data_IF_468153512222
#
_entry.id   IF_468153512222
#
_cell.length_a   1.000
_cell.length_b   1.000
_cell.length_c   1.000
_cell.angle_alpha   90.00
_cell.angle_beta   90.00
_cell.angle_gamma   90.00
#
_symmetry.space_group_name_H-M   'P 1'
#
loop_
_entity.id
_entity.type
_entity.pdbx_description
1 polymer ?
#
# COMPACT_ATOMS: atom_id res chain seq x y z
N UNK A 1 39.27 9.95 -0.49
CA UNK A 1 38.34 11.40 0.15
C UNK A 1 36.93 10.91 0.85
N UNK A 2 36.85 9.67 0.31
CA UNK A 2 35.32 8.57 0.75
C UNK A 2 34.73 9.05 2.15
N UNK A 3 35.83 9.36 3.27
CA UNK A 3 35.32 8.24 4.88
C UNK A 3 35.88 9.63 5.47
N UNK A 4 36.37 10.89 5.20
CA UNK A 4 36.65 11.97 6.15
C UNK A 4 35.33 12.90 5.91
N UNK A 5 35.13 13.16 4.32
CA UNK A 5 33.64 14.01 4.12
C UNK A 5 32.78 13.35 4.22
N UNK A 6 32.18 12.12 4.37
CA UNK A 6 31.24 11.56 5.07
C UNK A 6 31.35 11.76 7.06
N UNK A 7 32.51 12.18 7.04
CA UNK A 7 32.52 11.99 8.86
C UNK A 7 32.27 13.71 9.17
N UNK A 8 32.53 14.55 8.33
CA UNK A 8 32.38 16.02 8.48
C UNK A 8 30.90 16.04 8.02
N UNK A 9 30.61 15.48 7.02
CA UNK A 9 29.07 16.12 6.07
C UNK A 9 27.77 14.99 6.06
N UNK A 10 27.32 14.67 7.40
CA UNK A 10 27.02 13.60 7.20
C UNK A 10 25.14 13.89 6.40
N UNK A 11 25.41 14.50 5.16
CA UNK A 11 24.26 14.63 3.97
C UNK A 11 23.41 13.09 3.48
N UNK A 12 24.45 12.53 3.56
CA UNK A 12 24.24 10.58 2.74
C UNK A 12 22.89 9.99 3.75
N UNK A 13 23.66 10.54 5.22
CA UNK A 13 22.74 9.63 6.68
C UNK A 13 21.64 10.67 6.99
N UNK A 14 21.33 11.78 6.50
CA UNK A 14 20.07 12.74 6.87
C UNK A 14 19.19 11.98 5.33
N UNK A 15 19.64 12.18 4.35
CA UNK A 15 18.76 11.28 3.14
C UNK A 15 18.47 10.37 3.55
N UNK A 16 19.19 8.92 3.68
CA UNK A 16 19.10 7.86 3.82
C UNK A 16 17.46 7.47 5.25
N UNK A 17 17.72 9.03 6.52
CA UNK A 17 16.90 8.54 7.64
C UNK A 17 15.58 9.25 6.71
N UNK A 18 15.57 10.10 5.81
CA UNK A 18 14.03 10.91 5.51
C UNK A 18 13.62 9.79 4.41
N UNK A 19 14.67 8.75 3.73
CA UNK A 19 14.17 7.89 2.91
C UNK A 19 13.34 6.96 3.84
N UNK A 20 13.79 6.56 5.32
CA UNK A 20 13.40 5.82 5.87
C UNK A 20 12.21 6.02 6.57
N UNK A 21 11.98 7.37 7.09
CA UNK A 21 10.42 7.90 7.06
C UNK A 21 9.69 8.46 5.81
N UNK A 22 9.97 7.99 4.57
CA UNK A 22 8.80 8.15 3.29
C UNK A 22 8.85 9.39 2.53
N UNK A 23 10.22 10.06 3.28
CA UNK A 23 10.01 11.62 2.90
C UNK A 23 8.84 11.96 3.05
N UNK A 24 8.22 11.69 4.20
CA UNK A 24 7.57 13.03 5.85
C UNK A 24 8.39 13.71 6.18
N UNK A 25 7.84 14.84 5.68
CA UNK A 25 8.89 16.50 6.29
C UNK A 25 8.15 16.66 7.63
N UNK A 26 7.64 16.66 8.04
CA UNK A 26 6.68 16.50 9.83
C UNK A 26 7.79 15.91 10.87
N UNK A 27 7.46 14.29 10.15
CA UNK A 27 8.10 12.92 10.91
C UNK A 27 9.79 12.94 10.67
N UNK A 28 10.24 13.84 9.56
CA UNK A 28 11.56 14.06 9.59
C UNK A 28 11.85 15.05 10.81
N UNK A 29 11.30 16.18 10.77
CA UNK A 29 11.70 17.33 11.70
C UNK A 29 11.69 17.12 13.10
N UNK A 30 10.53 16.31 13.12
CA UNK A 30 10.25 15.28 14.94
C UNK A 30 11.35 14.96 15.23
N UNK A 31 11.67 13.29 14.25
CA UNK A 31 12.72 12.90 14.03
C UNK A 31 14.46 14.03 14.69
N UNK A 32 14.60 14.84 13.66
CA UNK A 32 15.78 15.62 13.89
C UNK A 32 16.10 16.30 15.34
N UNK A 33 14.50 16.73 15.48
CA UNK A 33 14.92 17.91 16.45
C UNK A 33 14.76 16.59 18.09
N UNK A 34 14.15 15.40 18.20
CA UNK A 34 14.82 14.89 19.04
C UNK A 34 16.29 14.02 18.98
N UNK A 35 16.66 13.75 17.81
CA UNK A 35 18.49 12.86 17.40
C UNK A 35 18.77 13.78 16.50
N UNK A 36 18.85 15.55 17.54
CA UNK A 36 20.15 16.00 16.49
C UNK A 36 21.50 15.77 16.12
N UNK A 37 22.34 14.75 16.73
CA UNK A 37 23.42 14.68 16.82
C UNK A 37 23.77 13.30 16.44
N UNK A 38 22.68 12.58 16.56
CA UNK A 38 22.39 10.80 16.28
C UNK A 38 22.77 10.56 15.04
N UNK A 39 23.82 9.53 14.99
CA UNK A 39 24.87 9.39 13.48
C UNK A 39 24.45 7.61 12.60
N UNK A 40 24.36 7.35 14.10
CA UNK A 40 24.41 5.62 14.01
C UNK A 40 23.15 5.53 14.37
N UNK A 41 22.02 4.86 13.32
CA UNK A 41 21.21 3.64 12.95
C UNK A 41 21.65 2.59 12.85
N UNK A 42 21.13 1.50 12.78
CA UNK A 42 21.95 0.30 12.43
C UNK A 42 20.93 0.09 11.02
N UNK A 43 21.77 0.53 10.00
CA UNK A 43 21.48 0.59 8.68
C UNK A 43 20.95 -1.08 8.22
N UNK A 44 20.23 -0.92 8.20
CA UNK A 44 19.15 -2.98 7.56
C UNK A 44 19.51 -2.65 5.97
N UNK A 45 19.71 -1.38 5.75
CA UNK A 45 19.72 -1.43 4.04
C UNK A 45 20.36 0.14 3.57
N UNK A 46 20.56 -0.12 2.48
CA UNK A 46 21.83 1.16 1.85
C UNK A 46 20.71 2.01 1.78
N UNK A 47 21.44 3.07 1.02
CA UNK A 47 20.48 4.34 0.67
C UNK A 47 20.21 3.89 -0.85
N UNK A 48 19.36 4.02 -1.12
CA UNK A 48 18.93 3.60 -2.88
C UNK A 48 18.18 5.03 -3.47
N UNK A 49 19.46 4.72 -4.52
CA UNK A 49 19.93 6.41 -5.54
C UNK A 49 18.19 6.52 -6.69
N UNK A 50 17.47 6.58 -6.25
CA UNK A 50 16.13 6.95 -6.75
C UNK A 50 16.20 8.24 -7.40
N UNK A 51 15.18 8.73 -8.67
CA UNK A 51 15.22 9.71 -9.01
C UNK A 51 14.98 10.78 -8.44
N UNK A 52 13.83 10.51 -7.50
CA UNK A 52 13.70 11.47 -6.41
C UNK A 52 14.98 11.96 -5.12
N UNK A 53 15.41 10.95 -4.93
CA UNK A 53 16.54 11.00 -3.84
C UNK A 53 17.52 11.81 -4.65
N UNK A 54 18.01 11.63 -5.89
CA UNK A 54 19.20 12.27 -6.87
C UNK A 54 18.41 13.81 -6.73
N UNK A 55 17.32 14.10 -6.86
CA UNK A 55 16.88 15.38 -6.83
C UNK A 55 16.58 16.18 -5.71
N UNK A 56 16.43 15.72 -4.69
CA UNK A 56 16.48 16.04 -3.47
C UNK A 56 17.80 16.93 -3.14
N UNK A 57 18.89 15.65 -3.26
CA UNK A 57 20.79 15.75 -3.07
C UNK A 57 20.31 17.61 -3.82
N UNK A 58 20.32 16.92 -4.82
CA UNK A 58 20.87 18.05 -5.81
C UNK A 58 19.80 19.48 -5.53
N UNK A 59 18.92 19.73 -5.29
CA UNK A 59 17.83 20.60 -4.76
C UNK A 59 18.76 20.82 -3.19
N UNK A 60 18.68 20.16 -2.64
CA UNK A 60 19.26 20.98 -1.03
C UNK A 60 20.84 21.28 -0.77
N UNK A 61 21.56 20.81 -1.78
CA UNK A 61 23.23 21.23 -1.76
C UNK A 61 23.25 22.49 -2.76
N UNK A 62 22.39 22.96 -3.72
CA UNK A 62 22.15 23.95 -4.06
C UNK A 62 21.83 25.29 -3.36
N UNK A 63 20.49 24.64 -2.46
CA UNK A 63 20.61 25.59 -0.99
C UNK A 63 21.52 26.06 0.02
N UNK A 64 22.41 25.00 -0.07
CA UNK A 64 23.31 25.03 0.68
C UNK A 64 24.62 26.09 0.42
N UNK A 65 24.77 25.77 -0.80
CA UNK A 65 25.74 26.75 -1.66
C UNK A 65 25.10 28.46 -1.67
N UNK A 66 23.85 28.23 -2.33
CA UNK A 66 23.12 29.46 -2.11
C UNK A 66 23.45 30.44 -0.75
N UNK A 67 23.16 29.59 0.65
CA UNK A 67 23.50 30.21 1.74
C UNK A 67 25.33 30.47 2.22
N UNK A 68 25.46 29.80 1.72
CA UNK A 68 26.86 30.15 1.38
C UNK A 68 27.69 30.90 0.53
N UNK A 69 26.98 31.63 -0.36
CA UNK A 69 27.89 32.54 -1.32
C UNK A 69 26.96 33.80 -0.32
N UNK A 70 25.47 33.38 0.26
CA UNK A 70 24.94 35.12 0.71
C UNK A 70 26.06 35.54 1.99
N UNK A 71 25.90 34.21 2.59
CA UNK A 71 27.47 34.31 3.87
C UNK A 71 28.14 34.93 3.25
N UNK A 72 29.11 34.72 2.43
CA UNK A 72 30.60 35.36 2.24
C UNK A 72 30.12 36.65 1.24
N UNK A 73 28.89 37.19 1.09
CA UNK A 73 28.35 38.40 0.50
C UNK A 73 28.49 39.67 1.69
N UNK A 74 27.75 38.89 2.72
CA UNK A 74 27.34 39.46 4.21
C UNK A 74 28.15 39.87 5.15
N UNK A 75 29.14 38.67 5.15
CA UNK A 75 30.93 38.57 6.12
C UNK A 75 31.63 39.85 5.49
N UNK A 76 32.03 40.60 5.88
CA UNK A 76 33.16 41.34 5.34
C UNK A 76 34.81 40.18 5.14
N UNK A 77 34.72 39.21 5.64
CA UNK A 77 36.08 38.47 5.23
C UNK A 77 35.72 37.70 4.19
N UNK A 78 34.71 37.28 3.17
CA UNK A 78 34.51 36.52 2.21
C UNK A 78 34.21 35.24 2.25
N UNK A 79 34.90 34.33 1.44
CA UNK A 79 34.90 33.18 1.69
C UNK A 79 35.32 32.53 2.73
N UNK A 80 36.29 32.66 3.03
CA UNK A 80 37.01 32.38 4.86
C UNK A 80 35.47 32.16 5.68
N UNK A 81 34.58 32.97 6.05
CA UNK A 81 33.23 32.86 6.88
C UNK A 81 32.51 31.79 6.83
N UNK A 82 32.29 31.57 5.26
CA UNK A 82 31.93 30.64 4.53
C UNK A 82 32.18 29.14 5.10
N UNK A 83 33.44 29.00 5.31
CA UNK A 83 34.43 27.68 5.44
C UNK A 83 34.68 27.73 7.16
N UNK A 84 34.45 28.65 7.35
CA UNK A 84 34.28 28.21 9.07
C UNK A 84 33.01 28.01 9.75
N UNK A 85 31.67 28.28 8.98
CA UNK A 85 30.81 27.87 9.68
C UNK A 85 30.37 27.02 9.33
N UNK A 86 30.85 26.23 7.91
CA UNK A 86 30.41 25.01 7.03
C UNK A 86 30.31 23.91 8.18
N UNK A 87 31.02 23.55 9.04
CA UNK A 87 30.56 22.15 10.59
C UNK A 87 28.75 22.78 11.12
N UNK A 88 28.61 24.19 11.23
CA UNK A 88 27.41 24.80 11.79
C UNK A 88 26.59 23.89 10.81
N UNK A 89 26.75 24.72 8.97
CA UNK A 89 25.77 24.33 8.17
C UNK A 89 25.17 23.05 8.35
N UNK A 90 26.17 22.31 8.57
CA UNK A 90 26.03 20.46 8.52
C UNK A 90 24.96 20.39 9.86
N UNK A 91 25.00 20.93 10.72
CA UNK A 91 23.85 20.79 12.10
C UNK A 91 22.23 21.62 11.29
N UNK A 92 22.31 22.35 10.74
CA UNK A 92 20.99 22.86 10.20
C UNK A 92 20.45 22.39 8.77
N UNK A 93 21.59 21.09 8.02
CA UNK A 93 21.67 20.80 7.12
C UNK A 93 20.16 20.23 6.39
N UNK A 94 19.43 19.62 7.32
CA UNK A 94 17.97 18.64 7.69
C UNK A 94 16.99 19.88 7.08
N UNK A 95 17.42 21.21 7.18
CA UNK A 95 16.52 22.61 7.12
C UNK A 95 16.23 22.58 5.59
N UNK A 96 17.47 22.10 4.83
CA UNK A 96 17.62 22.67 3.42
C UNK A 96 17.13 21.29 2.92
N UNK A 97 17.06 19.87 3.51
CA UNK A 97 16.41 18.87 3.02
C UNK A 97 14.75 18.62 2.88
N UNK A 98 14.41 19.14 4.46
CA UNK A 98 13.00 20.15 4.23
C UNK A 98 12.37 20.93 3.26
N UNK A 99 13.41 22.17 3.25
CA UNK A 99 13.26 23.13 2.07
C UNK A 99 12.78 22.27 0.61
N UNK A 100 13.72 21.09 0.48
CA UNK A 100 14.18 20.76 -0.86
C UNK A 100 12.44 19.93 -1.04
N UNK A 101 11.99 19.00 -0.35
CA UNK A 101 11.15 18.44 -0.40
C UNK A 101 9.68 19.41 -0.77
N UNK A 102 9.66 20.53 0.04
CA UNK A 102 8.47 21.74 0.23
C UNK A 102 8.63 22.25 -1.50
N UNK A 103 9.96 22.49 -1.93
CA UNK A 103 9.29 23.06 -3.23
C UNK A 103 9.71 21.84 -4.66
N UNK A 104 10.23 20.46 -4.07
CA UNK A 104 9.59 19.28 -5.35
C UNK A 104 8.47 18.77 -5.11
N UNK A 105 7.53 19.45 -3.94
CA UNK A 105 6.57 18.63 -3.69
C UNK A 105 5.22 18.81 -4.40
N UNK A 106 5.02 20.26 -5.28
CA UNK A 106 4.06 20.52 -5.93
C UNK A 106 4.35 19.45 -7.35
N UNK A 107 5.63 19.62 -8.04
CA UNK A 107 5.86 18.69 -8.84
C UNK A 107 5.44 16.84 -8.98
N UNK A 108 5.88 17.20 -7.63
CA UNK A 108 5.48 15.07 -7.02
C UNK A 108 3.80 14.64 -7.28
N UNK A 109 3.20 15.85 -6.92
CA UNK A 109 1.78 15.81 -6.82
C UNK A 109 1.31 15.94 -7.88
N UNK A 110 1.45 16.82 -8.85
CA UNK A 110 1.21 16.99 -9.86
C UNK A 110 1.26 15.74 -10.83
N UNK A 111 2.92 14.84 -10.87
CA UNK A 111 3.00 13.80 -11.52
C UNK A 111 2.04 13.10 -11.37
N UNK A 112 1.78 12.54 -10.03
CA UNK A 112 1.17 11.64 -9.22
C UNK A 112 0.12 11.42 -9.80
N UNK A 113 -0.96 12.60 -9.82
CA UNK A 113 -2.38 12.90 -10.39
C UNK A 113 -2.54 12.70 -11.69
N UNK A 114 -1.42 13.37 -12.56
CA UNK A 114 -1.49 12.97 -13.79
C UNK A 114 -1.30 11.37 -14.17
N UNK A 115 -0.93 10.60 -13.63
CA UNK A 115 -0.40 9.10 -13.58
C UNK A 115 -1.87 8.70 -13.16
N UNK A 116 -2.37 9.17 -12.28
CA UNK A 116 -4.20 8.34 -11.74
C UNK A 116 -5.18 9.10 -12.54
N UNK A 117 -5.06 9.86 -13.16
CA UNK A 117 -6.23 10.38 -14.37
C UNK A 117 -6.52 9.87 -15.62
N UNK A 118 -4.46 9.11 -16.13
CA UNK A 118 -4.35 8.52 -16.83
C UNK A 118 -4.88 6.73 -16.23
N UNK A 119 -4.61 6.48 -15.56
CA UNK A 119 -5.53 5.36 -15.28
C UNK A 119 -6.70 5.19 -15.27
N UNK A 120 -7.35 5.94 -14.63
CA UNK A 120 -8.79 6.17 -14.24
C UNK A 120 -9.33 6.30 -15.60
N UNK A 121 -8.79 7.29 -16.82
CA UNK A 121 -9.17 7.16 -18.38
C UNK A 121 -9.01 5.96 -18.92
N UNK A 122 -7.70 5.16 -18.25
CA UNK A 122 -8.00 3.90 -19.26
C UNK A 122 -8.81 2.68 -18.69
N UNK A 123 -9.23 2.92 -17.83
CA UNK A 123 -10.22 1.99 -16.81
C UNK A 123 -11.92 2.36 -17.50
N UNK A 124 -11.93 3.63 -17.91
CA UNK A 124 -13.15 4.12 -18.10
C UNK A 124 -13.17 3.87 -19.47
N UNK A 125 -12.50 3.33 -20.30
CA UNK A 125 -12.88 2.85 -21.78
C UNK A 125 -13.26 0.87 -21.50
N UNK A 126 -13.12 0.19 -20.64
CA UNK A 126 -13.36 -1.13 -20.02
C UNK A 126 -14.39 -1.26 -19.48
N UNK A 127 -15.72 -0.81 -19.50
CA UNK A 127 -17.09 -1.10 -19.48
C UNK A 127 -17.01 -2.01 -19.01
N UNK A 128 -16.85 -3.44 -18.93
CA UNK A 128 -17.15 -4.82 -18.84
C UNK A 128 -15.98 -5.19 -18.27
N UNK A 129 -14.95 -4.59 -17.62
CA UNK A 129 -14.20 -4.98 -16.96
C UNK A 129 -14.14 -5.21 -15.36
N UNK A 130 -14.32 -6.87 -15.07
CA UNK A 130 -14.44 -6.71 -13.22
C UNK A 130 -13.29 -6.04 -12.96
N UNK A 131 -13.37 -5.68 -11.33
CA UNK A 131 -12.43 -5.17 -11.04
C UNK A 131 -12.73 -5.48 -9.27
N UNK A 132 -12.03 -6.72 -8.52
CA UNK A 132 -11.84 -6.75 -7.52
C UNK A 132 -10.80 -6.33 -6.96
N UNK A 133 -11.05 -6.06 -5.25
CA UNK A 133 -10.37 -4.89 -4.65
C UNK A 133 -10.09 -5.92 -3.28
N UNK A 134 -8.96 -5.82 -2.81
CA UNK A 134 -8.82 -6.90 -1.79
C UNK A 134 -8.02 -5.89 -0.74
N UNK A 135 -8.91 -5.79 0.90
CA UNK A 135 -8.11 -5.11 1.59
C UNK A 135 -8.44 -5.93 3.33
N UNK A 136 -7.51 -5.57 4.25
CA UNK A 136 -7.32 -6.18 5.23
C UNK A 136 -6.34 -5.76 6.24
N UNK A 137 -6.12 -6.00 7.28
CA UNK A 137 -4.71 -6.64 8.22
C UNK A 137 -3.74 -7.51 7.69
N UNK A 138 -3.98 -8.34 7.47
CA UNK A 138 -3.52 -9.42 6.54
C UNK A 138 -4.16 -10.56 5.43
N UNK A 139 -3.51 -11.53 5.30
CA UNK A 139 -4.05 -12.19 4.09
C UNK A 139 -4.48 -11.83 2.51
N UNK A 140 -4.35 -10.27 2.28
CA UNK A 140 -4.59 -10.07 1.53
C UNK A 140 -4.07 -10.25 0.46
N UNK A 141 -2.16 -10.40 0.15
CA UNK A 141 -1.29 -11.15 -0.89
C UNK A 141 -1.93 -12.55 -1.16
N UNK A 142 -1.90 -12.95 -0.09
CA UNK A 142 -2.77 -14.97 -0.23
C UNK A 142 -4.23 -14.76 -1.12
N UNK A 143 -5.21 -14.11 -0.91
CA UNK A 143 -6.25 -14.08 -1.45
C UNK A 143 -6.38 -14.02 -2.34
N UNK A 144 -5.81 -12.61 -2.83
CA UNK A 144 -5.19 -12.11 -4.26
C UNK A 144 -4.46 -13.60 -5.28
N UNK A 145 -3.50 -13.96 -4.79
CA UNK A 145 -2.97 -15.04 -5.75
C UNK A 145 -3.64 -16.37 -5.94
N UNK A 146 -4.18 -16.73 -4.49
CA UNK A 146 -5.45 -17.48 -4.82
C UNK A 146 -6.80 -17.65 -5.82
N UNK A 147 -7.05 -16.17 -5.64
CA UNK A 147 -7.78 -15.82 -6.46
C UNK A 147 -7.41 -15.91 -7.87
N UNK A 148 -6.48 -15.54 -8.48
CA UNK A 148 -5.97 -15.49 -9.49
C UNK A 148 -5.53 -17.21 -9.79
N UNK A 149 -5.19 -17.81 -9.17
CA UNK A 149 -5.56 -19.39 -9.63
C UNK A 149 -6.53 -20.04 -10.21
N UNK A 150 -7.82 -19.43 -9.25
CA UNK A 150 -9.05 -19.97 -9.85
C UNK A 150 -9.52 -19.49 -11.61
N UNK A 151 -8.98 -18.05 -11.62
CA UNK A 151 -9.98 -16.97 -12.85
C UNK A 151 -8.70 -17.66 -14.07
N UNK A 152 -7.44 -17.75 -13.69
CA UNK A 152 -6.75 -17.49 -15.15
C UNK A 152 -6.69 -18.22 -16.08
N UNK A 153 -7.29 -20.06 -15.58
CA UNK A 153 -7.53 -20.09 -16.91
C UNK A 153 -8.54 -20.27 -17.87
N UNK A 154 -9.63 -19.22 -17.06
CA UNK A 154 -11.16 -19.11 -17.81
C UNK A 154 -11.25 -17.44 -18.35
N UNK A 155 -10.31 -16.31 -17.86
CA UNK A 155 -10.84 -15.12 -18.16
C UNK A 155 -8.93 -14.59 -18.10
N UNK A 156 -9.12 -13.75 -19.30
CA UNK A 156 -7.59 -12.71 -19.16
C UNK A 156 -8.00 -11.62 -17.64
N UNK A 157 -6.77 -12.27 -16.81
CA UNK A 157 -6.78 -11.96 -15.85
C UNK A 157 -5.49 -11.04 -15.06
N UNK A 158 -5.72 -9.63 -15.00
CA UNK A 158 -4.32 -9.08 -14.44
C UNK A 158 -4.53 -8.62 -12.74
N UNK A 159 -3.23 -9.02 -12.24
CA UNK A 159 -3.40 -8.74 -11.17
C UNK A 159 -2.19 -7.84 -10.29
N UNK A 160 -2.30 -6.88 -9.42
CA UNK A 160 -0.82 -5.94 -8.95
C UNK A 160 0.09 -6.91 -8.40
N UNK A 161 1.36 -6.61 -9.25
CA UNK A 161 2.52 -7.45 -8.66
C UNK A 161 2.92 -7.29 -7.36
N UNK A 162 3.25 -8.04 -6.67
CA UNK A 162 4.01 -8.67 -5.31
C UNK A 162 3.41 -7.58 -4.02
N UNK A 163 3.40 -6.77 -3.38
CA UNK A 163 2.85 -5.61 -2.42
C UNK A 163 2.30 -4.88 -3.39
N UNK A 164 1.99 -4.45 -4.39
CA UNK A 164 1.68 -2.91 -5.06
C UNK A 164 0.43 -2.75 -4.42
N UNK A 165 0.22 -2.32 -3.26
CA UNK A 165 -1.05 -1.63 -2.90
C UNK A 165 -1.55 -0.02 -2.40
N UNK A 166 -0.47 0.62 -3.21
CA UNK A 166 -0.69 1.91 -3.24
C UNK A 166 -1.29 2.34 -4.40
N UNK A 167 -2.18 3.99 -4.38
CA UNK A 167 -2.82 4.23 -5.31
C UNK A 167 -1.54 4.39 -6.70
N UNK A 168 -0.64 4.40 -6.13
CA UNK A 168 0.91 4.87 -7.22
C UNK A 168 0.75 3.58 -7.88
N UNK A 169 1.02 2.67 -7.03
CA UNK A 169 1.51 1.03 -7.28
C UNK A 169 0.68 0.57 -8.38
N UNK A 170 -0.93 0.55 -8.10
CA UNK A 170 -1.74 0.42 -8.44
C UNK A 170 -1.78 1.13 -10.52
N UNK A 171 -1.98 2.44 -10.29
CA UNK A 171 -2.21 2.58 -11.41
C UNK A 171 -0.88 2.98 -12.39
N UNK A 172 0.07 2.21 -11.76
CA UNK A 172 1.49 1.95 -12.57
C UNK A 172 0.86 0.36 -13.55
N UNK A 173 0.43 -0.55 -12.23
CA UNK A 173 -0.14 -2.00 -13.06
C UNK A 173 -1.01 -1.59 -14.22
N UNK A 174 -2.23 -0.60 -14.18
CA UNK A 174 -3.45 -0.61 -15.13
C UNK A 174 -2.99 0.18 -16.13
N UNK A 175 -1.65 1.09 -15.85
CA UNK A 175 -0.97 1.45 -16.94
C UNK A 175 -0.54 0.71 -18.00
N UNK A 176 0.41 -0.11 -17.46
CA UNK A 176 1.49 -1.05 -18.06
C UNK A 176 1.14 -2.42 -18.89
N UNK A 177 0.03 -3.18 -17.57
CA UNK A 177 -0.60 -4.42 -17.63
C UNK A 177 -2.09 -4.46 -18.01
N UNK A 178 -2.74 -3.34 -17.53
CA UNK A 178 -4.19 -3.98 -18.30
C UNK A 178 -4.04 -3.77 -19.82
N UNK A 179 -4.79 -4.36 -20.36
CA UNK A 179 -4.65 -4.49 -22.09
C UNK A 179 -6.62 -4.51 -22.53
N UNK A 180 -7.15 -4.13 -23.63
CA UNK A 180 -8.50 -4.39 -24.06
C UNK A 180 -9.21 -5.32 -24.05
N UNK A 181 -8.48 -6.66 -23.90
CA UNK A 181 -9.14 -8.54 -23.63
C UNK A 181 -9.15 -8.43 -22.18
N UNK A 182 -8.53 -7.45 -21.42
CA UNK A 182 -8.47 -7.94 -19.73
C UNK A 182 -9.57 -7.89 -19.30
N UNK A 183 -10.20 -8.86 -18.32
CA UNK A 183 -11.95 -9.02 -17.98
C UNK A 183 -11.76 -9.18 -16.86
N UNK A 184 -10.69 -9.58 -15.85
CA UNK A 184 -10.57 -9.10 -14.33
C UNK A 184 -9.18 -8.97 -14.03
N UNK A 185 -9.40 -7.94 -12.98
CA UNK A 185 -8.46 -7.11 -12.58
C UNK A 185 -8.92 -6.89 -10.74
N UNK A 186 -7.49 -8.13 -10.39
CA UNK A 186 -7.53 -8.08 -8.66
C UNK A 186 -6.61 -7.00 -8.55
N UNK A 187 -6.94 -6.56 -7.75
CA UNK A 187 -5.74 -5.23 -6.71
C UNK A 187 -5.92 -5.75 -5.12
N UNK A 188 -4.55 -5.78 -4.66
CA UNK A 188 -4.52 -5.30 -3.12
C UNK A 188 -4.18 -3.77 -2.91
N UNK A 189 -5.16 -3.22 -2.58
CA UNK A 189 -5.60 -2.48 -1.68
C UNK A 189 -5.32 -1.80 -0.15
N UNK A 190 -4.02 -1.27 0.16
CA UNK A 190 -3.64 -1.01 1.20
C UNK A 190 -3.81 0.76 1.91
N UNK A 191 -3.79 0.81 2.89
CA UNK A 191 -4.05 2.04 3.89
C UNK A 191 -3.52 1.79 4.88
N UNK A 192 -3.28 3.31 5.45
CA UNK A 192 -2.06 3.85 6.66
C UNK A 192 -3.44 4.74 7.45
N UNK A 193 -4.18 5.45 6.65
CA UNK A 193 -5.09 6.39 7.13
C UNK A 193 -6.17 6.34 6.46
N UNK A 194 -7.71 6.96 7.49
CA UNK A 194 -8.96 7.12 6.94
C UNK A 194 -9.08 8.04 5.52
N UNK A 195 -9.75 7.50 4.55
CA UNK A 195 -10.01 8.20 3.11
C UNK A 195 -8.83 7.78 2.16
N UNK A 196 -8.18 6.74 2.52
CA UNK A 196 -6.76 6.06 1.17
C UNK A 196 -7.93 5.14 0.73
N UNK A 197 -8.54 4.16 1.38
CA UNK A 197 -9.44 3.16 0.55
C UNK A 197 -10.18 3.75 -0.27
N UNK A 198 -11.07 4.89 0.10
CA UNK A 198 -12.38 5.53 -0.87
C UNK A 198 -11.42 6.30 -1.56
N UNK A 199 -10.27 6.91 -1.62
CA UNK A 199 -9.42 7.74 -2.85
C UNK A 199 -9.09 6.45 -3.52
N UNK A 200 -8.88 5.25 -3.76
CA UNK A 200 -8.03 3.72 -4.57
C UNK A 200 -9.40 3.53 -4.95
N UNK A 201 -10.17 3.31 -4.24
CA UNK A 201 -11.88 3.00 -4.76
C UNK A 201 -12.48 3.70 -5.29
N UNK A 202 -12.14 5.42 -5.85
CA UNK A 202 -13.06 6.13 -6.67
C UNK A 202 -11.83 6.08 -8.09
N UNK A 203 -10.87 5.44 -7.63
CA UNK A 203 -10.08 5.70 -9.17
C UNK A 203 -10.15 4.56 -10.16
N UNK A 204 -10.18 3.04 -8.82
CA UNK A 204 -10.54 2.05 -9.86
C UNK A 204 -12.15 1.13 -9.88
N UNK A 205 -13.07 1.67 -9.23
CA UNK A 205 -14.63 1.30 -9.38
C UNK A 205 -14.57 0.15 -9.11
N UNK A 206 -14.56 -0.53 -7.95
CA UNK A 206 -14.25 -1.63 -7.70
C UNK A 206 -15.96 -2.19 -7.82
N UNK A 207 -16.07 -3.79 -8.71
CA UNK A 207 -17.12 -4.32 -8.62
C UNK A 207 -17.50 -5.37 -7.96
N UNK A 208 -16.21 -5.92 -7.08
CA UNK A 208 -16.33 -7.13 -5.86
C UNK A 208 -14.89 -6.39 -4.91
N UNK A 209 -15.77 -6.27 -3.56
CA UNK A 209 -14.37 -6.02 -2.41
C UNK A 209 -14.55 -6.88 -1.67
N UNK A 210 -13.34 -7.04 -1.14
CA UNK A 210 -13.34 -8.17 -0.14
C UNK A 210 -12.39 -7.81 1.02
N UNK A 211 -12.95 -7.41 2.56
CA UNK A 211 -11.99 -7.52 3.53
C UNK A 211 -11.44 -8.71 3.89
N UNK A 212 -10.35 -9.19 4.34
CA UNK A 212 -9.84 -10.26 4.60
C UNK A 212 -9.91 -10.48 6.25
N UNK A 213 -9.26 -9.51 6.99
CA UNK A 213 -9.24 -9.19 8.46
C UNK A 213 -9.04 -7.76 9.36
N UNK A 214 -9.96 -7.23 10.43
CA UNK A 214 -9.69 -5.96 10.95
C UNK A 214 -8.79 -6.58 12.17
N UNK A 215 -7.43 -6.31 12.43
CA UNK A 215 -6.53 -7.17 13.52
C UNK A 215 -5.86 -5.32 13.63
N UNK A 216 -5.03 -5.05 14.90
CA UNK A 216 -4.10 -4.23 15.79
C UNK A 216 -3.00 -4.20 14.62
N UNK A 217 -2.70 -3.66 13.61
CA UNK A 217 -1.62 -3.38 12.71
C UNK A 217 -1.79 -2.05 12.50
N UNK A 218 -0.33 -1.86 12.31
CA UNK A 218 -0.28 -0.01 12.36
C UNK A 218 -0.94 1.27 13.32
N UNK A 219 -1.38 0.46 14.00
CA UNK A 219 -2.03 1.16 15.21
C UNK A 219 -1.05 2.68 15.38
N UNK A 220 0.21 2.58 15.10
CA UNK A 220 0.87 4.06 15.15
C UNK A 220 0.28 4.61 14.32
N UNK A 221 0.05 4.93 13.32
CA UNK A 221 -0.03 5.58 12.09
C UNK A 221 -2.20 5.52 12.27
N UNK A 222 -3.01 4.59 12.34
CA UNK A 222 -3.86 4.17 12.84
C UNK A 222 -4.89 5.11 14.02
N UNK A 223 -4.32 5.05 15.26
CA UNK A 223 -4.33 5.36 16.37
C UNK A 223 -4.98 4.48 17.22
N UNK A 224 -6.25 3.88 16.66
CA UNK A 224 -7.41 2.84 17.24
C UNK A 224 -7.73 1.86 16.29
N UNK A 225 -8.18 0.43 16.83
CA UNK A 225 -8.31 -0.21 15.92
C UNK A 225 -10.23 0.40 15.42
N UNK A 226 -10.93 0.61 15.75
CA UNK A 226 -11.94 1.54 15.50
C UNK A 226 -11.27 2.43 13.97
N UNK A 227 -10.29 3.33 14.28
CA UNK A 227 -10.23 3.82 13.15
C UNK A 227 -9.77 2.89 11.66
N UNK A 228 -9.03 2.02 11.91
CA UNK A 228 -8.52 0.62 11.13
C UNK A 228 -9.62 -0.31 10.65
N UNK A 229 -11.17 -0.12 10.87
CA UNK A 229 -12.27 -0.40 11.04
C UNK A 229 -12.63 0.68 10.19
N UNK A 230 -12.89 1.23 10.20
CA UNK A 230 -13.81 2.21 9.75
C UNK A 230 -13.06 2.70 8.42
N UNK A 231 -11.80 2.72 8.27
CA UNK A 231 -10.79 2.63 7.49
C UNK A 231 -11.38 1.52 6.27
N UNK A 232 -11.19 0.05 6.50
CA UNK A 232 -11.25 -1.13 5.91
C UNK A 232 -12.85 -1.17 5.07
N UNK A 233 -13.69 -0.38 5.93
CA UNK A 233 -14.79 -0.52 5.73
C UNK A 233 -15.40 0.88 4.66
N UNK A 234 -14.50 1.68 4.23
CA UNK A 234 -14.73 2.72 3.29
C UNK A 234 -14.38 1.89 1.93
N UNK A 235 -14.11 0.44 1.85
CA UNK A 235 -14.19 -0.36 0.87
C UNK A 235 -15.67 -1.15 0.12
N UNK A 236 -16.51 -1.27 0.87
CA UNK A 236 -18.10 -1.83 0.96
C UNK A 236 -18.15 -0.35 0.60
N UNK A 237 -18.14 0.69 1.03
CA UNK A 237 -18.67 2.26 1.01
C UNK A 237 -19.00 2.63 -0.12
N UNK A 238 -17.59 1.56 -1.10
CA UNK A 238 -17.18 2.76 -2.08
C UNK A 238 -16.77 1.47 -3.27
N UNK A 239 -17.80 0.51 -3.47
CA UNK A 239 -18.42 -0.23 -4.67
C UNK A 239 -18.69 0.41 -5.76
N UNK A 240 -18.87 0.03 -6.69
CA UNK A 240 -19.82 0.26 -7.52
C UNK A 240 -21.26 0.24 -7.59
N UNK A 241 -22.53 0.79 -7.95
CA UNK A 241 -24.00 0.10 -7.93
C UNK A 241 -23.93 -1.27 -8.17
N UNK A 242 -24.48 -2.25 -7.57
CA UNK A 242 -25.02 -3.35 -7.25
C UNK A 242 -23.32 -4.19 -6.76
N UNK A 243 -22.39 -3.59 -6.58
CA UNK A 243 -21.20 -4.56 -6.62
C UNK A 243 -21.52 -5.02 -5.07
N UNK A 244 -20.30 -6.08 -4.91
CA UNK A 244 -20.75 -7.13 -3.48
C UNK A 244 -19.55 -7.10 -2.60
N UNK A 245 -19.75 -7.18 -1.39
CA UNK A 245 -18.87 -7.61 -0.72
C UNK A 245 -18.63 -8.59 -0.10
N UNK A 246 -17.28 -8.99 0.64
CA UNK A 246 -16.89 -10.44 0.96
C UNK A 246 -16.24 -9.98 2.37
N UNK A 247 -17.14 -10.73 3.29
CA UNK A 247 -16.35 -10.44 4.79
C UNK A 247 -16.17 -10.82 5.85
N UNK A 248 -15.18 -11.25 6.09
CA UNK A 248 -14.55 -12.06 6.80
C UNK A 248 -15.50 -12.16 8.39
N UNK A 249 -16.29 -13.16 8.45
CA UNK A 249 -17.32 -13.08 9.93
C UNK A 249 -16.08 -13.73 10.95
N UNK A 250 -14.96 -14.18 11.05
CA UNK A 250 -13.91 -14.78 12.20
C UNK A 250 -13.66 -13.27 12.58
N UNK A 251 -13.94 -12.39 12.23
CA UNK A 251 -13.85 -11.10 12.92
C UNK A 251 -14.93 -10.30 13.82
N UNK A 252 -15.11 -10.39 14.75
CA UNK A 252 -16.43 -9.85 15.59
C UNK A 252 -16.67 -8.15 15.13
N UNK A 253 -15.47 -7.73 14.41
CA UNK A 253 -15.80 -5.75 13.89
C UNK A 253 -16.10 -6.02 12.76
N UNK A 254 -16.11 -7.11 12.24
CA UNK A 254 -16.24 -7.17 10.71
C UNK A 254 -18.07 -7.51 10.91
N UNK A 255 -18.13 -8.76 11.53
CA UNK A 255 -19.86 -9.13 12.25
C UNK A 255 -20.98 -7.85 12.15
N UNK A 256 -20.11 -7.23 13.30
CA UNK A 256 -20.38 -5.62 13.70
C UNK A 256 -21.33 -5.03 12.89
N UNK A 257 -19.84 -4.90 11.64
CA UNK A 257 -20.40 -3.84 10.62
C UNK A 257 -20.63 -4.06 9.59
N UNK A 258 -21.62 -5.52 9.07
CA UNK A 258 -21.50 -6.06 8.36
C UNK A 258 -23.24 -5.50 7.59
N UNK A 259 -24.00 -5.70 8.77
CA UNK A 259 -25.59 -5.14 8.80
C UNK A 259 -24.93 -3.67 8.37
N UNK A 260 -24.46 -2.72 8.30
CA UNK A 260 -24.31 -1.55 7.86
C UNK A 260 -23.77 -1.13 6.36
N UNK A 261 -23.56 -2.54 5.86
CA UNK A 261 -23.26 -2.15 4.73
C UNK A 261 -24.37 -1.88 3.27
N UNK A 262 -24.63 -0.99 2.56
CA UNK A 262 -25.98 -1.14 1.47
C UNK A 262 -25.50 -2.21 0.42
N UNK A 263 -24.10 -2.12 -0.02
CA UNK A 263 -23.77 -3.36 -0.94
C UNK A 263 -24.10 -4.44 -0.24
N UNK A 264 -24.50 -5.97 -1.27
CA UNK A 264 -24.91 -7.37 -1.11
C UNK A 264 -23.41 -7.85 -0.54
N UNK A 265 -24.05 -7.95 0.44
CA UNK A 265 -22.77 -8.84 1.59
C UNK A 265 -22.80 -10.20 1.55
N UNK A 266 -21.82 -10.85 1.26
CA UNK A 266 -21.48 -11.96 1.51
C UNK A 266 -20.23 -12.54 2.77
N UNK A 267 -21.07 -13.39 4.23
CA UNK A 267 -20.32 -13.32 5.20
C UNK A 267 -19.20 -15.24 4.42
N UNK A 268 -18.16 -15.16 5.09
CA UNK A 268 -17.56 -16.23 5.34
C UNK A 268 -16.23 -16.60 6.52
N UNK A 269 -16.13 -17.62 6.85
CA UNK A 269 -15.44 -18.21 7.36
C UNK A 269 -15.79 -19.23 8.86
N UNK A 270 -16.96 -18.77 9.36
CA UNK A 270 -17.11 -19.77 10.91
C UNK A 270 -18.66 -20.46 10.03
N UNK A 271 -19.12 -21.86 10.21
CA UNK A 271 -19.92 -22.67 10.38
C UNK A 271 -21.50 -21.71 10.34
N UNK A 272 -21.99 -21.84 9.27
CA UNK A 272 -23.78 -20.92 9.52
C UNK A 272 -23.45 -20.02 8.53
N UNK A 273 -22.24 -19.45 7.90
CA UNK A 273 -22.12 -18.21 6.71
C UNK A 273 -22.39 -18.86 5.39
N UNK A 274 -22.89 -18.04 4.89
CA UNK A 274 -23.09 -18.27 3.20
C UNK A 274 -21.33 -19.55 2.61
N UNK A 275 -20.13 -18.82 3.30
CA UNK A 275 -19.04 -19.81 2.60
C UNK A 275 -18.49 -20.06 4.24
N UNK A 276 -18.07 -21.31 4.60
CA UNK A 276 -17.25 -22.03 5.08
C UNK A 276 -16.61 -23.20 4.77
N UNK A 277 -15.89 -23.53 6.07
CA UNK A 277 -15.12 -24.89 5.87
C UNK A 277 -15.72 -25.75 7.25
N UNK A 278 -15.31 -27.00 6.82
CA UNK A 278 -14.87 -28.33 7.57
C UNK A 278 -14.50 -29.38 7.29
N UNK A 279 -14.26 -30.55 8.69
CA UNK A 279 -13.28 -31.26 8.53
C UNK A 279 -11.88 -31.02 8.66
N UNK A 280 -11.12 -29.73 9.11
CA UNK A 280 -10.05 -29.12 8.26
C UNK A 280 -8.69 -30.13 9.15
N UNK A 281 -8.38 -30.99 8.12
CA UNK A 281 -6.92 -31.39 8.37
C UNK A 281 -5.78 -30.82 8.03
N UNK A 282 -4.91 -29.89 8.82
CA UNK A 282 -3.71 -29.51 8.09
C UNK A 282 -2.81 -30.61 8.84
N UNK A 283 -1.75 -30.75 7.11
CA UNK A 283 -0.31 -31.69 7.52
C UNK A 283 0.75 -31.35 6.72
N UNK A 284 1.90 -32.01 7.05
CA UNK A 284 3.14 -31.81 6.21
C UNK A 284 2.49 -30.95 4.34
N UNK A 285 1.99 -32.41 3.71
CA UNK A 285 1.55 -31.91 2.35
C UNK A 285 0.38 -31.19 1.83
N UNK A 286 0.16 -30.80 2.55
CA UNK A 286 -1.00 -29.52 2.53
C UNK A 286 -2.28 -29.52 3.66
N UNK A 287 -3.46 -28.80 3.21
CA UNK A 287 -4.40 -28.55 4.00
C UNK A 287 -5.40 -29.26 3.17
N UNK A 288 -6.31 -30.31 3.96
CA UNK A 288 -7.89 -30.94 3.75
C UNK A 288 -8.77 -30.54 4.31
N UNK A 289 -9.89 -30.00 3.80
CA UNK A 289 -10.96 -29.55 3.90
C UNK A 289 -12.18 -29.89 3.40
N UNK A 290 -13.55 -29.89 3.48
CA UNK A 290 -14.83 -29.74 3.00
C UNK A 290 -15.33 -28.22 2.74
N UNK A 291 -15.58 -27.52 1.64
CA UNK A 291 -15.62 -26.28 1.40
C UNK A 291 -17.33 -26.42 1.21
N UNK A 292 -17.98 -25.39 1.76
CA UNK A 292 -19.68 -25.27 2.13
C UNK A 292 -19.89 -23.91 1.31
N UNK A 293 -20.78 -23.81 0.31
CA UNK A 293 -21.05 -22.69 -0.59
C UNK A 293 -22.34 -22.63 -0.71
N UNK A 294 -23.35 -21.40 -1.13
CA UNK A 294 -24.75 -21.52 -1.44
C UNK A 294 -25.21 -22.07 -2.74
N UNK A 295 -23.59 -22.80 -3.46
CA UNK A 295 -24.06 -23.71 -4.86
C UNK A 295 -23.34 -24.68 -4.82
N UNK A 296 -23.44 -25.76 -3.36
CA UNK A 296 -23.34 -26.80 -2.70
C UNK A 296 -21.70 -26.88 -2.03
N UNK A 297 -21.20 -27.87 -1.82
CA UNK A 297 -20.29 -28.20 -0.92
C UNK A 297 -19.18 -29.52 -1.75
N UNK A 298 -18.02 -29.32 -1.56
CA UNK A 298 -16.80 -29.92 -2.60
C UNK A 298 -15.54 -30.56 -0.92
N UNK A 299 -14.82 -31.32 -1.06
CA UNK A 299 -13.90 -31.85 -0.69
C UNK A 299 -12.56 -31.35 -1.44
N UNK A 300 -11.77 -30.71 -0.37
CA UNK A 300 -10.99 -29.31 -1.42
C UNK A 300 -9.83 -29.78 -0.43
N UNK A 301 -8.13 -29.90 -1.55
CA UNK A 301 -7.12 -30.02 -0.46
C UNK A 301 -6.08 -28.70 -1.16
N UNK A 302 -5.60 -28.36 -0.64
CA UNK A 302 -4.22 -27.08 -0.71
C UNK A 302 -3.17 -27.42 -0.56
N UNK A 303 -1.83 -27.15 -1.41
CA UNK A 303 -0.63 -27.46 -0.54
C UNK A 303 -0.24 -26.51 -0.17
N UNK A 304 -0.98 -25.86 0.77
CA UNK A 304 -0.42 -24.72 1.56
C UNK A 304 -1.24 -25.25 3.01
N UNK A 305 0.03 -24.76 4.20
CA UNK A 305 -0.21 -25.23 5.66
C UNK A 305 -0.62 -24.71 6.67
N UNK A 306 -1.69 -24.53 6.76
CA UNK A 306 -2.50 -24.31 8.15
C UNK A 306 -3.78 -23.18 7.57
N UNK A 307 -4.66 -23.38 8.57
CA UNK A 307 -6.32 -23.01 8.76
C UNK A 307 -6.65 -21.87 8.05
N UNK A 308 -5.45 -20.74 8.34
CA UNK A 308 -5.26 -19.74 8.06
C UNK A 308 -5.22 -19.00 6.54
N UNK A 309 -4.69 -20.23 5.38
CA UNK A 309 -5.22 -20.55 4.27
C UNK A 309 -6.45 -20.47 3.62
N UNK A 310 -7.11 -21.80 4.90
CA UNK A 310 -8.50 -22.06 4.44
C UNK A 310 -9.15 -20.81 4.05
N UNK A 311 -9.33 -20.14 5.37
CA UNK A 311 -9.86 -18.54 5.50
C UNK A 311 -9.54 -17.58 3.59
N UNK A 312 -8.57 -17.68 3.49
CA UNK A 312 -8.24 -17.01 2.13
C UNK A 312 -8.46 -17.63 0.92
N UNK A 313 -8.83 -18.89 0.82
CA UNK A 313 -9.62 -19.50 0.01
C UNK A 313 -10.77 -19.94 0.19
N UNK A 314 -11.44 -19.61 1.35
CA UNK A 314 -12.84 -19.18 1.26
C UNK A 314 -13.37 -18.03 0.57
N UNK A 315 -12.57 -16.97 1.21
CA UNK A 315 -12.50 -15.46 0.27
C UNK A 315 -12.60 -15.06 -0.84
N UNK A 316 -11.56 -15.64 -1.67
CA UNK A 316 -11.27 -16.13 -3.38
C UNK A 316 -12.42 -17.07 -3.82
N UNK A 317 -12.81 -18.10 -3.66
CA UNK A 317 -13.97 -19.01 -3.54
C UNK A 317 -15.40 -17.94 -3.25
N UNK A 318 -15.50 -17.60 -3.02
CA UNK A 318 -15.95 -16.95 -2.97
C UNK A 318 -16.59 -15.48 -3.61
N UNK A 319 -15.57 -15.00 -3.85
CA UNK A 319 -15.26 -13.83 -5.02
C UNK A 319 -15.38 -14.60 -6.75
N UNK A 320 -14.66 -16.02 -7.45
CA UNK A 320 -14.68 -16.46 -8.00
C UNK A 320 -15.96 -16.94 -8.17
N UNK A 321 -17.00 -17.35 -7.41
CA UNK A 321 -18.19 -17.84 -7.89
C UNK A 321 -19.56 -16.51 -8.27
N UNK A 322 -18.75 -15.41 -7.68
CA UNK A 322 -19.47 -14.11 -7.94
C UNK A 322 -19.21 -13.29 -9.09
N UNK A 323 -17.44 -13.77 -9.92
CA UNK A 323 -17.45 -13.71 -11.46
C UNK A 323 -18.18 -14.56 -12.15
N UNK A 324 -18.72 -15.82 -11.47
CA UNK A 324 -19.15 -16.70 -12.62
C UNK A 324 -18.29 -18.31 -12.77
N UNK A 325 -17.85 -18.61 -11.95
CA UNK A 325 -16.36 -19.83 -11.95
C UNK A 325 -18.03 -20.84 -11.24
N UNK A 326 -17.82 -21.83 -11.74
CA UNK A 326 -18.36 -23.38 -10.76
C UNK A 326 -17.84 -23.60 -10.19
N UNK A 327 -18.74 -24.27 -8.75
CA UNK A 327 -17.74 -25.11 -7.78
C UNK A 327 -16.95 -26.07 -8.33
N UNK A 328 -17.31 -26.52 -9.26
CA UNK A 328 -16.22 -27.88 -10.45
C UNK A 328 -14.81 -27.28 -11.30
N UNK A 329 -15.01 -25.80 -11.68
CA UNK A 329 -14.28 -25.28 -12.00
C UNK A 329 -12.82 -24.45 -10.98
#
# INVERSE_FOLDING_TARGET
MSKILSKIFPILDHLYIYQLLEYNWGEFLVWFLKNPFKRALQKKHKLEWTQKVKLLALVSITLLILDSTVTSYTLSGGVLWSLILLPIKTLYFPLFLIVAQILISPLELYQKEKILIKAAEKLSKLPNLKVVAITGSFGKTSTKDILYTFLWKKYYVVKTPKSFNTSLGIAQTILEDIKENTEVFICEVGAYKIGEIKKIASLIKPTIGIITAIAPQHLQKFGSLENIAKAKFELPQSLEERGVVILNSNYQKIKELASTVSAKAYLYGTEGDPFYATNIKSGVEGTSFTIHTPKGEADIHIPLIGEHHVQNFLAAAAAALQLGLKLAD
#
